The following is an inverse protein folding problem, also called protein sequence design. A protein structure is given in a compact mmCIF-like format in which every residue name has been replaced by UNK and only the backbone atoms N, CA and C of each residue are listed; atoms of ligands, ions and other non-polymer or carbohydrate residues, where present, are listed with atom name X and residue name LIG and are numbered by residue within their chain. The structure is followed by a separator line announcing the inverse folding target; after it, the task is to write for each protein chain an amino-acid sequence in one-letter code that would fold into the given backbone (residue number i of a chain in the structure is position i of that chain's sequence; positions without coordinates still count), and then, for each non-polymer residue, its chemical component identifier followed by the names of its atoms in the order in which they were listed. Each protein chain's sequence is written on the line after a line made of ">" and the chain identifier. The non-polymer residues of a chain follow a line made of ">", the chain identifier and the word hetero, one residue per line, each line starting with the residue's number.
data_IF_995547870272
#
_entry.id   IF_995547870272
#
_cell.length_a   1.000
_cell.length_b   1.000
_cell.length_c   1.000
_cell.angle_alpha   90.00
_cell.angle_beta   90.00
_cell.angle_gamma   90.00
#
_symmetry.space_group_name_H-M   'P 1'
#
loop_
_entity.id
_entity.type
_entity.pdbx_description
1 polymer ?
#
# COMPACT_ATOMS: atom_id res chain seq x y z
N UNK A 1 -5.94 -57.06 6.41
CA UNK A 1 -6.90 -56.47 7.53
C UNK A 1 -6.46 -54.75 7.89
N UNK A 2 -6.40 -53.99 6.88
CA UNK A 2 -5.32 -53.08 7.01
C UNK A 2 -6.63 -52.19 7.32
N UNK A 3 -6.28 -51.69 8.73
CA UNK A 3 -6.91 -50.67 9.40
C UNK A 3 -6.45 -49.09 9.17
N UNK A 4 -7.26 -48.45 8.21
CA UNK A 4 -7.02 -47.18 7.76
C UNK A 4 -7.51 -46.11 8.51
N UNK A 5 -7.35 -45.70 9.43
CA UNK A 5 -8.33 -44.18 10.13
C UNK A 5 -8.23 -43.34 9.56
N UNK A 6 -9.35 -42.53 9.53
CA UNK A 6 -9.55 -40.99 9.17
C UNK A 6 -8.80 -40.09 9.91
N UNK A 7 -8.05 -39.96 8.85
CA UNK A 7 -7.16 -38.43 9.20
C UNK A 7 -8.90 -37.28 9.79
N UNK A 8 -8.85 -36.80 10.84
CA UNK A 8 -9.72 -35.40 10.82
C UNK A 8 -9.24 -34.49 10.74
N UNK A 9 -10.32 -33.31 9.54
CA UNK A 9 -9.70 -32.30 9.46
C UNK A 9 -9.87 -31.30 10.32
N UNK A 10 -8.06 -30.82 10.29
CA UNK A 10 -7.97 -29.61 11.43
C UNK A 10 -8.82 -28.75 11.72
N UNK A 11 -9.00 -28.36 12.89
CA UNK A 11 -10.03 -27.00 12.80
C UNK A 11 -9.42 -25.75 12.59
N UNK A 12 -9.88 -25.77 11.20
CA UNK A 12 -9.47 -24.46 11.27
C UNK A 12 -9.63 -22.79 11.71
N UNK A 13 -9.21 -22.14 12.16
CA UNK A 13 -9.13 -20.39 12.66
C UNK A 13 -10.23 -20.21 13.30
N UNK A 14 -10.18 -19.75 14.55
CA UNK A 14 -11.03 -19.21 15.28
C UNK A 14 -10.40 -17.71 14.61
N UNK A 15 -11.53 -17.45 13.87
CA UNK A 15 -11.47 -15.93 13.15
C UNK A 15 -10.98 -15.08 14.45
N UNK A 16 -10.13 -14.02 13.94
CA UNK A 16 -9.90 -12.96 14.67
C UNK A 16 -10.82 -12.22 14.74
N UNK A 17 -11.35 -12.15 16.23
CA UNK A 17 -11.96 -11.23 16.89
C UNK A 17 -12.23 -9.72 16.09
N UNK A 18 -11.23 -9.06 15.48
CA UNK A 18 -11.18 -8.14 14.45
C UNK A 18 -11.31 -8.11 13.23
N UNK A 19 -11.52 -9.15 12.45
CA UNK A 19 -12.10 -9.82 10.88
C UNK A 19 -13.42 -9.98 10.99
N UNK A 20 -14.07 -10.45 12.20
CA UNK A 20 -15.71 -10.46 12.67
C UNK A 20 -16.34 -9.35 12.62
N UNK A 21 -15.66 -8.13 13.62
CA UNK A 21 -16.34 -6.97 13.62
C UNK A 21 -16.10 -6.16 12.23
N UNK A 22 -15.07 -6.51 11.59
CA UNK A 22 -14.98 -5.51 10.37
C UNK A 22 -15.81 -6.15 9.26
N UNK A 23 -15.94 -7.28 8.75
CA UNK A 23 -17.06 -7.93 7.71
C UNK A 23 -18.55 -7.29 8.40
N UNK A 24 -18.76 -7.77 9.54
CA UNK A 24 -20.16 -7.46 10.26
C UNK A 24 -20.36 -5.97 10.06
N UNK A 25 -19.39 -5.09 10.33
CA UNK A 25 -19.66 -3.45 9.60
C UNK A 25 -19.09 -3.09 8.59
N UNK A 26 -19.12 -3.75 7.63
CA UNK A 26 -19.14 -3.37 5.88
C UNK A 26 -20.39 -4.00 5.45
N UNK A 27 -20.74 -5.38 6.35
CA UNK A 27 -22.12 -5.65 6.04
C UNK A 27 -23.44 -4.70 6.45
N UNK A 28 -23.43 -3.66 7.32
CA UNK A 28 -24.09 -3.18 7.93
C UNK A 28 -23.71 -1.65 7.04
N UNK A 29 -22.78 -1.29 6.62
CA UNK A 29 -22.75 -0.25 5.31
C UNK A 29 -22.86 -0.59 4.55
N UNK A 30 -23.50 -1.85 3.75
CA UNK A 30 -23.45 -2.34 2.34
C UNK A 30 -25.10 -1.15 1.60
N UNK A 31 -26.27 -1.30 2.17
CA UNK A 31 -27.02 -0.34 1.19
C UNK A 31 -26.42 1.12 1.13
N UNK A 32 -25.57 1.69 1.60
CA UNK A 32 -25.17 3.07 1.29
C UNK A 32 -23.37 3.20 0.73
N UNK A 33 -22.99 1.90 0.71
CA UNK A 33 -21.83 1.84 0.04
C UNK A 33 -22.28 1.40 -1.42
N UNK A 34 -23.87 0.71 -1.57
CA UNK A 34 -24.08 0.44 -2.90
C UNK A 34 -24.89 2.18 -3.77
N UNK A 35 -25.49 2.62 -2.96
CA UNK A 35 -26.43 3.58 -3.50
C UNK A 35 -25.47 4.87 -3.72
N UNK A 36 -23.79 5.15 -3.30
CA UNK A 36 -22.99 6.16 -3.15
C UNK A 36 -21.79 5.49 -4.08
N UNK A 37 -21.58 4.26 -4.96
CA UNK A 37 -20.54 3.76 -5.11
C UNK A 37 -19.36 3.91 -4.75
N UNK A 38 -19.73 3.52 -2.99
CA UNK A 38 -18.03 3.83 -2.16
C UNK A 38 -17.96 1.84 -2.13
N UNK A 39 -16.48 2.45 -2.63
CA UNK A 39 -15.51 0.99 -2.64
C UNK A 39 -14.59 1.09 -1.77
N UNK A 40 -14.26 -0.59 -1.55
CA UNK A 40 -13.37 -1.01 -0.44
C UNK A 40 -11.94 -1.08 -0.84
N UNK A 41 -10.73 -0.47 -0.77
CA UNK A 41 -9.61 0.00 -0.77
C UNK A 41 -8.80 -0.89 0.71
N UNK A 42 -7.51 -0.93 -0.23
CA UNK A 42 -6.56 -1.19 1.36
C UNK A 42 -6.61 -2.47 1.18
N UNK A 43 -6.06 -3.15 2.66
CA UNK A 43 -5.79 -4.42 2.88
C UNK A 43 -6.87 -5.31 3.10
N UNK A 44 -7.90 -4.88 2.87
CA UNK A 44 -9.13 -5.76 3.07
C UNK A 44 -9.67 -6.50 1.21
N UNK A 45 -9.59 -5.19 0.91
CA UNK A 45 -9.61 -5.15 -0.86
C UNK A 45 -8.79 -6.26 -0.93
N UNK A 46 -7.17 -6.25 -0.83
CA UNK A 46 -6.53 -7.19 -1.22
C UNK A 46 -6.53 -8.51 -0.79
N UNK A 47 -7.50 -8.45 0.12
CA UNK A 47 -7.63 -9.50 0.70
C UNK A 47 -9.11 -10.45 -0.31
N UNK A 48 -10.00 -9.33 -0.65
CA UNK A 48 -10.89 -10.08 -1.32
C UNK A 48 -10.71 -10.20 -3.06
N UNK A 49 -8.95 -9.48 -3.36
CA UNK A 49 -8.93 -10.16 -4.64
C UNK A 49 -7.73 -11.72 -4.49
N UNK A 50 -7.98 -11.95 -3.75
CA UNK A 50 -6.86 -13.43 -2.85
C UNK A 50 -6.08 -13.15 -2.55
N UNK A 51 -5.28 -11.71 -1.79
CA UNK A 51 -4.03 -11.85 -1.58
C UNK A 51 -3.72 -12.09 -0.14
N UNK A 52 -2.82 -12.44 0.50
CA UNK A 52 -2.34 -13.11 1.65
C UNK A 52 -1.95 -11.33 2.69
N UNK A 53 -2.84 -10.60 2.46
CA UNK A 53 -2.25 -8.96 3.16
C UNK A 53 -2.75 -9.13 4.64
N UNK A 54 -1.92 -8.66 5.39
CA UNK A 54 -2.32 -9.12 6.65
C UNK A 54 -3.14 -7.18 7.03
N UNK A 55 -3.96 -7.68 7.89
CA UNK A 55 -4.88 -6.71 8.76
C UNK A 55 -4.64 -6.23 9.93
N UNK A 56 -3.09 -5.38 10.04
CA UNK A 56 -2.86 -5.34 11.45
C UNK A 56 -3.22 -3.76 11.52
N UNK A 57 -4.33 -3.58 12.72
CA UNK A 57 -4.88 -2.26 13.54
C UNK A 57 -5.00 -1.13 12.47
N UNK A 58 -5.51 -1.83 10.92
CA UNK A 58 -5.63 -0.97 9.95
C UNK A 58 -7.20 -0.21 10.28
N UNK A 59 -7.81 0.35 10.02
CA UNK A 59 -8.76 0.79 9.67
C UNK A 59 -9.37 0.54 8.25
N UNK A 60 -10.76 0.21 8.16
CA UNK A 60 -11.24 -0.05 6.71
C UNK A 60 -11.00 1.55 5.76
N UNK A 61 -10.54 0.86 4.77
CA UNK A 61 -10.49 2.29 3.80
C UNK A 61 -11.88 2.14 2.99
N UNK A 62 -12.65 3.27 2.20
CA UNK A 62 -13.54 2.87 1.28
C UNK A 62 -13.40 4.47 0.64
N UNK A 63 -12.96 4.47 -0.61
CA UNK A 63 -12.86 5.34 -1.56
C UNK A 63 -13.80 5.80 -2.49
N UNK A 64 -14.04 6.78 -3.05
CA UNK A 64 -14.89 6.81 -4.06
C UNK A 64 -14.76 8.29 -5.18
N UNK A 65 -14.81 7.94 -6.82
CA UNK A 65 -14.36 8.49 -7.74
C UNK A 65 -15.33 9.93 -8.03
N UNK A 66 -16.50 10.02 -7.30
CA UNK A 66 -17.39 10.46 -7.79
C UNK A 66 -18.58 11.00 -6.57
N UNK A 67 -19.39 11.49 -6.78
CA UNK A 67 -20.54 11.91 -5.89
C UNK A 67 -20.44 13.46 -5.33
N UNK A 68 -21.19 12.89 -4.09
CA UNK A 68 -21.71 14.32 -3.12
C UNK A 68 -20.36 14.68 -2.53
N UNK A 69 -19.94 16.05 -1.63
CA UNK A 69 -19.11 16.19 -1.07
C UNK A 69 -18.81 15.00 0.32
N UNK A 70 -17.47 14.86 0.20
CA UNK A 70 -16.67 13.87 1.14
C UNK A 70 -17.39 13.42 2.53
N UNK A 71 -17.53 15.09 3.14
CA UNK A 71 -18.28 15.41 3.95
C UNK A 71 -19.71 15.19 4.47
N UNK A 72 -20.31 15.04 3.40
CA UNK A 72 -21.91 14.34 3.54
C UNK A 72 -21.88 12.83 3.60
N UNK A 73 -20.84 12.52 2.75
CA UNK A 73 -20.74 10.66 2.47
C UNK A 73 -20.83 10.22 4.03
N UNK A 74 -19.43 10.84 4.60
CA UNK A 74 -19.13 10.46 5.96
C UNK A 74 -20.41 11.13 6.77
N UNK A 75 -20.97 12.17 6.70
CA UNK A 75 -21.87 12.13 7.75
C UNK A 75 -23.31 11.13 7.92
N UNK A 76 -23.68 10.63 6.20
CA UNK A 76 -24.53 9.85 5.80
C UNK A 76 -23.90 8.27 5.85
N UNK A 77 -23.11 7.81 5.76
CA UNK A 77 -21.93 6.51 6.13
C UNK A 77 -22.22 6.78 8.23
N UNK A 78 -21.76 7.60 9.09
CA UNK A 78 -21.90 7.58 10.47
C UNK A 78 -23.16 7.07 10.61
N UNK A 79 -24.14 8.07 9.85
CA UNK A 79 -25.54 7.42 10.02
C UNK A 79 -25.94 6.32 10.33
N UNK A 80 -26.15 5.54 9.39
CA UNK A 80 -26.02 4.53 8.84
C UNK A 80 -25.56 3.61 9.67
N UNK A 81 -24.27 3.50 10.47
CA UNK A 81 -23.65 2.84 10.94
C UNK A 81 -24.67 3.23 12.63
N UNK A 82 -24.86 4.46 12.95
CA UNK A 82 -25.82 4.19 14.14
C UNK A 82 -27.03 3.44 13.95
N UNK A 83 -27.51 3.77 13.16
CA UNK A 83 -29.32 3.18 12.86
C UNK A 83 -28.96 1.69 12.92
N UNK A 84 -27.40 0.96 12.38
CA UNK A 84 -27.36 -0.42 12.84
C UNK A 84 -27.03 -0.37 14.36
N UNK A 85 -26.75 0.63 15.07
CA UNK A 85 -26.39 0.36 16.17
C UNK A 85 -24.93 0.38 17.07
N UNK A 86 -24.08 0.80 15.67
CA UNK A 86 -22.58 0.82 16.68
C UNK A 86 -22.22 3.04 16.65
N UNK A 87 -21.36 3.01 17.77
CA UNK A 87 -21.10 3.86 17.89
C UNK A 87 -20.13 4.85 17.26
N UNK A 88 -20.54 5.72 16.13
CA UNK A 88 -19.53 6.56 15.28
C UNK A 88 -19.31 7.94 15.71
N UNK A 89 -17.90 8.02 15.75
CA UNK A 89 -17.21 9.54 15.94
C UNK A 89 -16.63 10.03 14.35
N UNK A 90 -16.81 11.35 14.51
CA UNK A 90 -16.35 11.80 12.66
C UNK A 90 -15.53 12.62 13.67
N UNK A 91 -14.20 12.96 12.63
CA UNK A 91 -13.02 14.03 13.16
C UNK A 91 -13.01 14.70 11.81
N UNK A 92 -12.93 15.97 12.18
CA UNK A 92 -12.80 16.92 10.77
C UNK A 92 -11.85 16.71 9.56
N UNK A 93 -12.05 16.39 8.73
CA UNK A 93 -11.44 16.14 7.19
C UNK A 93 -11.50 17.15 6.55
N UNK A 94 -10.47 16.80 5.28
CA UNK A 94 -10.58 17.79 4.11
C UNK A 94 -11.37 17.49 3.18
N UNK A 95 -11.54 18.07 1.64
CA UNK A 95 -12.49 17.60 1.19
C UNK A 95 -12.06 16.46 0.06
N UNK A 96 -10.64 15.76 0.28
CA UNK A 96 -10.07 14.81 -0.07
C UNK A 96 -10.03 13.84 0.44
N UNK A 97 -10.12 13.46 2.42
CA UNK A 97 -9.93 12.63 3.16
C UNK A 97 -11.24 12.86 4.34
N UNK A 98 -12.22 11.82 4.70
CA UNK A 98 -12.60 12.04 6.30
C UNK A 98 -12.00 10.83 6.84
N UNK A 99 -12.50 11.07 8.16
CA UNK A 99 -12.33 9.67 8.83
C UNK A 99 -13.52 9.51 10.46
N UNK A 100 -13.86 8.18 10.19
CA UNK A 100 -14.45 7.77 11.46
C UNK A 100 -13.90 6.90 12.37
N UNK A 101 -14.63 7.10 13.51
CA UNK A 101 -14.23 6.09 14.37
C UNK A 101 -15.47 5.17 14.94
N UNK A 102 -15.49 4.14 14.60
CA UNK A 102 -16.44 3.07 14.96
C UNK A 102 -16.23 1.96 16.50
N UNK A 103 -17.26 2.29 16.82
CA UNK A 103 -17.47 1.06 17.96
C UNK A 103 -18.30 0.53 18.57
N UNK A 104 -18.38 -1.01 18.54
CA UNK A 104 -19.47 -2.07 18.35
C UNK A 104 -20.02 -1.75 19.41
N UNK A 105 -21.17 -1.69 20.21
CA UNK A 105 -21.44 -1.55 21.44
C UNK A 105 -21.40 -2.75 21.75
N UNK A 106 -21.11 -3.48 23.45
CA UNK A 106 -20.82 -4.27 24.00
C UNK A 106 -22.55 -4.85 24.08
N UNK A 107 -22.99 -5.54 23.21
CA UNK A 107 -24.07 -6.40 23.33
C UNK A 107 -24.11 -7.02 24.55
N UNK A 108 -25.50 -6.66 25.90
CA UNK A 108 -25.83 -7.17 27.15
C UNK A 108 -26.92 -6.07 27.59
N UNK A 109 -27.97 -6.46 28.36
CA UNK A 109 -28.49 -5.94 29.20
C UNK A 109 -28.61 -6.93 30.45
N UNK A 110 -27.97 -6.16 31.35
CA UNK A 110 -27.41 -7.03 32.54
C UNK A 110 -26.72 -6.89 33.31
N UNK A 111 -26.98 -5.81 35.07
CA UNK A 111 -26.16 -5.60 35.65
C UNK A 111 -24.92 -4.74 35.65
N UNK A 112 -25.12 -3.09 36.57
CA UNK A 112 -24.08 -2.61 37.07
C UNK A 112 -23.79 -3.16 37.48
N UNK A 113 -22.24 -3.27 37.31
CA UNK A 113 -20.71 -3.53 38.69
C UNK A 113 -21.08 -2.45 39.71
N UNK A 114 -22.01 -2.91 40.55
CA UNK A 114 -21.56 -2.50 42.00
C UNK A 114 -20.56 -3.20 42.66
N UNK A 115 -19.15 -2.36 42.11
CA UNK A 115 -18.02 -2.70 42.06
C UNK A 115 -16.97 -1.66 41.87
N UNK A 116 -17.40 -0.59 41.55
CA UNK A 116 -16.66 0.35 41.93
C UNK A 116 -16.40 1.88 42.81
N UNK A 117 -16.79 1.80 43.95
CA UNK A 117 -17.19 2.83 44.82
C UNK A 117 -15.75 2.90 45.52
N UNK A 118 -14.76 3.64 44.94
CA UNK A 118 -13.49 4.30 45.18
C UNK A 118 -13.33 5.57 44.05
N UNK A 119 -13.47 6.59 44.64
CA UNK A 119 -13.62 7.83 43.75
C UNK A 119 -11.94 7.62 43.58
N UNK A 120 -11.25 8.34 42.45
CA UNK A 120 -10.02 9.45 42.23
C UNK A 120 -10.43 9.92 40.76
N UNK A 121 -10.96 11.02 40.03
CA UNK A 121 -10.65 11.58 38.44
C UNK A 121 -9.50 11.26 38.50
N UNK A 122 -9.53 9.99 37.73
CA UNK A 122 -8.63 10.26 36.59
C UNK A 122 -8.86 9.62 35.29
N UNK A 123 -8.89 10.26 34.38
CA UNK A 123 -8.79 10.19 32.73
C UNK A 123 -7.97 8.84 32.65
N UNK A 124 -9.13 7.44 32.67
CA UNK A 124 -8.58 6.13 32.64
C UNK A 124 -9.86 5.34 31.38
N UNK A 125 -10.05 6.00 30.35
CA UNK A 125 -11.03 5.48 28.99
C UNK A 125 -10.18 4.45 29.06
N UNK A 126 -10.46 2.99 29.43
CA UNK A 126 -10.01 1.91 28.53
C UNK A 126 -11.07 1.69 27.41
N UNK A 127 -10.85 2.24 26.53
CA UNK A 127 -10.98 2.62 25.10
C UNK A 127 -11.76 1.10 24.70
N UNK A 128 -13.10 1.52 24.50
CA UNK A 128 -13.52 0.18 23.76
C UNK A 128 -12.17 0.19 22.32
N UNK A 129 -12.01 -0.89 21.87
CA UNK A 129 -11.54 -0.48 20.67
C UNK A 129 -12.14 -0.02 19.30
N UNK A 130 -11.68 1.00 19.08
CA UNK A 130 -12.44 1.84 17.91
C UNK A 130 -11.83 1.34 16.65
N UNK A 131 -12.69 1.26 15.40
CA UNK A 131 -12.42 0.61 14.90
C UNK A 131 -12.11 1.67 13.63
N UNK A 132 -11.03 2.62 12.81
CA UNK A 132 -10.84 3.41 12.00
C UNK A 132 -11.74 3.26 10.58
N UNK A 133 -12.74 4.04 10.61
CA UNK A 133 -12.74 4.00 8.83
C UNK A 133 -12.57 5.36 8.15
N UNK A 134 -11.66 5.61 7.11
CA UNK A 134 -11.13 6.04 6.13
C UNK A 134 -11.93 6.31 5.13
N UNK A 135 -12.77 7.99 4.78
CA UNK A 135 -13.14 7.79 3.26
C UNK A 135 -11.92 8.45 2.40
N UNK A 136 -11.72 8.58 1.51
CA UNK A 136 -10.75 8.96 0.36
C UNK A 136 -11.93 9.65 -0.95
N UNK A 137 -11.92 10.37 -1.40
CA UNK A 137 -11.90 11.11 -2.30
C UNK A 137 -10.64 10.87 -3.81
N UNK A 138 -10.79 9.83 -4.36
CA UNK A 138 -9.68 9.21 -5.42
C UNK A 138 -10.24 8.97 -6.95
N UNK A 139 -9.13 9.41 -7.81
CA UNK A 139 -9.73 9.22 -9.13
C UNK A 139 -9.43 7.84 -9.78
N UNK A 140 -10.58 7.08 -9.37
CA UNK A 140 -10.53 5.66 -9.49
C UNK A 140 -10.66 5.17 -11.27
N UNK A 141 -9.40 4.17 -11.87
CA UNK A 141 -9.17 4.40 -13.12
C UNK A 141 -10.21 3.40 -13.52
N UNK A 142 -10.22 2.08 -13.22
CA UNK A 142 -11.52 1.14 -13.19
C UNK A 142 -12.52 1.03 -12.65
N UNK A 143 -13.56 0.50 -13.01
CA UNK A 143 -15.02 0.76 -12.22
C UNK A 143 -14.73 -0.34 -10.93
N UNK A 144 -15.48 -0.51 -9.74
CA UNK A 144 -15.17 -1.51 -8.77
C UNK A 144 -16.10 -2.20 -9.41
N UNK A 145 -15.13 -3.55 -8.20
CA UNK A 145 -15.65 -4.78 -8.46
C UNK A 145 -16.48 -5.85 -7.50
N UNK A 146 -17.44 -6.49 -7.52
CA UNK A 146 -18.18 -7.21 -6.52
C UNK A 146 -18.03 -8.31 -6.21
N UNK A 147 -16.48 -8.86 -5.86
CA UNK A 147 -16.41 -10.70 -5.79
C UNK A 147 -16.80 -11.12 -5.05
N UNK A 148 -16.78 -12.21 -5.51
CA UNK A 148 -17.90 -13.21 -4.57
C UNK A 148 -17.10 -13.20 -2.91
N UNK A 149 -18.42 -13.54 -2.19
CA UNK A 149 -18.48 -12.89 -0.31
C UNK A 149 -18.55 -11.94 -0.32
N UNK A 150 -17.63 -10.69 -1.11
CA UNK A 150 -17.24 -9.02 -0.91
C UNK A 150 -18.92 -8.45 -0.37
N UNK A 151 -18.94 -8.07 0.95
CA UNK A 151 -20.25 -7.34 1.54
C UNK A 151 -20.79 -6.17 0.50
N UNK A 152 -19.99 -5.68 0.05
CA UNK A 152 -19.71 -3.92 -0.96
C UNK A 152 -18.68 -3.95 -1.61
N UNK A 153 -19.43 -3.20 -2.74
CA UNK A 153 -17.97 -2.97 -4.01
C UNK A 153 -16.41 -2.98 -3.27
N UNK A 154 -15.48 -3.26 -4.29
CA UNK A 154 -14.07 -3.43 -4.26
C UNK A 154 -13.77 -2.60 -5.32
N UNK A 155 -12.28 -1.91 -5.03
CA UNK A 155 -11.56 -1.40 -6.16
C UNK A 155 -11.05 -1.90 -6.40
N UNK A 156 -11.03 -1.65 -8.03
CA UNK A 156 -10.11 -2.71 -8.73
C UNK A 156 -8.83 -3.61 -8.36
N UNK A 157 -8.02 -4.44 -8.48
CA UNK A 157 -6.64 -4.97 -8.03
C UNK A 157 -6.03 -3.69 -8.20
N UNK A 158 -5.87 -3.40 -9.85
CA UNK A 158 -4.71 -2.49 -10.10
C UNK A 158 -5.00 -0.88 -9.52
N UNK A 159 -6.51 -0.27 -9.02
CA UNK A 159 -6.68 0.96 -8.62
C UNK A 159 -5.86 0.73 -7.06
N UNK A 160 -6.61 -0.36 -6.66
CA UNK A 160 -6.10 -0.78 -5.09
C UNK A 160 -4.44 -0.74 -4.82
N UNK A 161 -3.48 -1.07 -5.83
CA UNK A 161 -2.52 -1.36 -5.74
C UNK A 161 -1.86 0.25 -5.93
N UNK A 162 -2.25 0.69 -7.15
CA UNK A 162 -1.31 2.20 -7.10
C UNK A 162 -1.85 2.97 -5.77
N UNK A 163 -3.31 2.27 -4.97
CA UNK A 163 -3.43 3.46 -3.58
C UNK A 163 -2.73 2.74 -2.69
N UNK A 164 -2.06 1.40 -2.52
CA UNK A 164 -1.47 0.75 -1.54
C UNK A 164 0.26 1.94 -1.84
N UNK A 165 0.76 1.91 -2.83
CA UNK A 165 1.93 2.47 -3.66
C UNK A 165 1.96 4.12 -2.65
N UNK A 166 0.64 4.86 -3.13
CA UNK A 166 0.37 6.13 -2.75
C UNK A 166 0.25 6.01 -1.08
N UNK A 167 -0.37 5.14 -0.77
CA UNK A 167 -0.84 4.86 0.91
C UNK A 167 0.57 5.40 1.81
N UNK A 168 1.27 3.93 1.31
CA UNK A 168 2.76 4.21 1.81
C UNK A 168 4.03 5.42 1.71
N UNK A 169 3.61 5.82 0.60
CA UNK A 169 4.15 7.41 -0.03
C UNK A 169 3.58 8.45 1.48
N UNK A 170 2.47 8.45 1.50
CA UNK A 170 2.01 9.04 2.33
C UNK A 170 2.40 8.74 4.13
N UNK A 171 2.14 8.06 4.10
CA UNK A 171 2.18 7.72 5.44
C UNK A 171 3.60 7.18 6.38
N UNK A 172 3.82 6.05 5.73
CA UNK A 172 5.35 5.49 5.83
C UNK A 172 5.45 4.25 7.29
N UNK A 173 3.98 3.52 7.35
CA UNK A 173 3.92 2.74 8.24
C UNK A 173 3.82 1.23 8.27
N UNK A 174 4.46 0.69 8.83
CA UNK A 174 4.82 -0.79 8.54
C UNK A 174 3.71 -1.65 7.92
N UNK A 175 2.01 -1.03 8.19
CA UNK A 175 1.17 -2.04 7.78
C UNK A 175 0.91 -1.55 6.36
N UNK A 176 1.55 -0.43 6.03
CA UNK A 176 1.16 0.07 4.46
C UNK A 176 2.33 -1.00 3.68
N UNK A 177 3.79 -0.75 4.06
CA UNK A 177 4.51 -1.95 3.81
C UNK A 177 4.37 -3.06 3.90
N UNK A 178 3.40 -4.03 4.30
CA UNK A 178 3.08 -5.39 4.55
C UNK A 178 1.90 -5.74 3.31
N UNK A 179 0.98 -4.39 3.38
CA UNK A 179 0.30 -4.56 2.21
C UNK A 179 1.14 -4.53 0.81
N UNK A 180 1.82 -3.90 1.11
CA UNK A 180 2.44 -3.37 -0.35
C UNK A 180 3.57 -5.12 -0.97
N UNK A 181 3.85 -5.47 0.23
CA UNK A 181 4.64 -6.28 0.00
C UNK A 181 3.83 -7.90 -0.51
N UNK A 182 2.89 -7.66 -0.10
CA UNK A 182 1.72 -8.77 -0.56
C UNK A 182 1.41 -8.85 -2.00
N UNK A 183 1.26 -7.46 -2.30
CA UNK A 183 1.37 -7.40 -4.06
C UNK A 183 1.75 -8.16 -4.79
N UNK A 184 3.79 -7.95 -4.19
CA UNK A 184 4.62 -8.61 -4.87
C UNK A 184 4.15 -10.30 -5.21
N UNK A 185 3.10 -11.06 -4.27
CA UNK A 185 2.83 -12.34 -4.48
C UNK A 185 2.56 -12.58 -6.33
N UNK A 186 1.86 -11.19 -6.97
CA UNK A 186 0.63 -11.33 -8.37
C UNK A 186 1.74 -10.06 -9.01
N UNK A 187 2.45 -8.66 -8.41
CA UNK A 187 2.78 -7.89 -9.15
C UNK A 187 4.34 -8.04 -9.15
N UNK A 188 4.85 -7.47 -10.43
CA UNK A 188 6.19 -6.71 -10.27
C UNK A 188 6.30 -5.24 -9.75
N UNK A 189 7.16 -4.88 -8.96
CA UNK A 189 7.44 -3.94 -8.23
C UNK A 189 7.45 -2.79 -9.49
N UNK A 190 7.78 -3.06 -10.94
CA UNK A 190 8.04 -2.19 -12.26
C UNK A 190 6.37 -1.76 -12.21
N UNK A 191 5.80 -2.69 -12.63
CA UNK A 191 4.08 -2.92 -12.52
C UNK A 191 3.29 -1.52 -11.49
N UNK A 192 3.94 -1.73 -10.15
CA UNK A 192 3.42 -0.97 -9.20
C UNK A 192 3.60 0.47 -9.25
N UNK A 193 4.96 0.77 -9.66
CA UNK A 193 5.50 1.97 -10.22
C UNK A 193 4.59 3.04 -11.26
N UNK A 194 4.24 1.73 -12.42
CA UNK A 194 3.63 2.03 -13.46
C UNK A 194 1.94 2.63 -13.03
N UNK A 195 1.79 1.66 -12.05
CA UNK A 195 0.36 2.23 -12.12
C UNK A 195 0.03 3.27 -10.54
N UNK A 196 0.76 3.58 -9.91
CA UNK A 196 0.92 4.11 -9.11
C UNK A 196 1.57 5.60 -9.77
N UNK A 197 2.26 6.18 -10.96
CA UNK A 197 2.56 6.92 -11.55
C UNK A 197 1.41 7.37 -12.70
N UNK A 198 0.33 6.33 -13.25
CA UNK A 198 -0.47 6.34 -13.80
C UNK A 198 -2.01 6.77 -12.94
N UNK A 199 -1.83 6.79 -11.82
CA UNK A 199 -2.89 7.36 -11.06
C UNK A 199 -2.87 8.59 -10.35
N UNK A 200 -1.47 8.71 -9.82
CA UNK A 200 -0.98 10.41 -9.10
C UNK A 200 0.04 10.89 -10.14
N UNK A 201 -0.01 12.18 -11.00
CA UNK A 201 1.01 12.59 -11.56
C UNK A 201 2.00 13.33 -10.85
N UNK A 202 2.11 13.71 -9.61
CA UNK A 202 2.50 13.99 -8.57
C UNK A 202 3.84 12.86 -8.13
N UNK A 203 3.59 11.73 -8.27
CA UNK A 203 4.25 10.40 -7.93
C UNK A 203 5.96 10.73 -7.93
N UNK A 204 6.23 10.36 -6.98
CA UNK A 204 7.59 10.59 -7.10
C UNK A 204 8.52 8.91 -6.85
N UNK A 205 9.46 8.44 -7.89
CA UNK A 205 10.13 7.23 -7.15
C UNK A 205 11.37 7.37 -6.09
N UNK A 206 11.60 8.76 -5.97
CA UNK A 206 12.63 9.12 -5.02
C UNK A 206 11.76 8.95 -3.62
N UNK A 207 10.81 9.68 -3.54
CA UNK A 207 9.49 9.79 -2.37
C UNK A 207 9.19 8.33 -1.82
N UNK A 208 8.57 7.52 -3.01
CA UNK A 208 8.63 6.19 -2.59
C UNK A 208 10.01 5.48 -1.72
N UNK A 209 11.26 5.80 -2.66
CA UNK A 209 12.44 4.99 -1.92
C UNK A 209 12.77 5.36 -0.52
N UNK A 210 12.23 6.78 -0.42
CA UNK A 210 12.76 7.31 1.00
C UNK A 210 11.67 6.63 1.98
N UNK A 211 10.27 6.28 1.55
CA UNK A 211 9.67 5.94 2.26
C UNK A 211 9.70 4.35 2.64
N UNK A 212 10.13 3.69 1.58
CA UNK A 212 10.22 2.28 1.70
C UNK A 212 11.36 1.97 3.28
N UNK A 213 12.28 2.81 3.19
CA UNK A 213 13.19 2.79 4.13
C UNK A 213 12.59 3.25 5.53
N UNK A 214 11.53 4.82 5.41
CA UNK A 214 11.37 5.01 6.39
C UNK A 214 10.57 3.75 7.73
N UNK A 215 9.13 3.10 6.44
CA UNK A 215 8.86 1.97 7.09
C UNK A 215 9.23 0.71 7.30
N UNK A 216 10.19 0.41 6.62
CA UNK A 216 10.83 -0.48 7.26
C UNK A 216 11.86 -0.68 8.50
N UNK A 217 12.40 0.65 8.93
CA UNK A 217 12.99 1.32 10.17
C UNK A 217 12.16 0.92 11.01
N UNK A 218 11.36 0.54 10.84
CA UNK A 218 9.88 0.67 12.29
C UNK A 218 9.43 -0.64 12.49
N UNK A 219 9.75 -1.46 11.47
CA UNK A 219 9.60 -2.63 11.34
C UNK A 219 10.00 -3.49 12.83
N UNK A 220 9.65 -4.20 13.73
CA UNK A 220 10.24 -4.93 14.93
C UNK A 220 11.38 -5.89 13.86
N UNK A 221 12.07 -6.00 15.47
CA UNK A 221 13.47 -6.65 14.60
C UNK A 221 13.11 -8.80 14.99
N UNK A 222 12.11 -8.70 14.49
CA UNK A 222 10.98 -10.21 14.59
C UNK A 222 11.89 -10.85 13.54
N UNK A 223 11.96 -12.31 13.31
CA UNK A 223 12.55 -12.69 12.33
C UNK A 223 11.19 -12.69 11.24
N UNK A 224 9.83 -12.84 11.64
CA UNK A 224 8.70 -12.69 10.80
C UNK A 224 8.50 -11.47 9.71
N UNK A 225 8.85 -10.54 10.63
CA UNK A 225 9.35 -9.10 9.52
C UNK A 225 10.70 -8.94 8.79
N UNK A 226 11.19 -10.22 9.14
CA UNK A 226 12.58 -9.72 8.40
C UNK A 226 12.76 -9.40 6.69
N UNK A 227 11.96 -10.96 6.47
CA UNK A 227 12.04 -10.75 4.59
C UNK A 227 11.44 -9.49 4.36
N UNK A 228 10.34 -9.01 4.94
CA UNK A 228 9.35 -7.25 4.60
C UNK A 228 10.70 -6.59 4.67
N UNK A 229 11.66 -6.59 5.50
CA UNK A 229 12.29 -5.36 5.85
C UNK A 229 13.47 -5.11 4.07
N UNK A 230 14.02 -6.61 4.45
CA UNK A 230 15.10 -6.62 3.62
C UNK A 230 14.57 -6.95 1.81
N UNK A 231 13.26 -6.95 1.79
CA UNK A 231 12.78 -6.61 0.21
C UNK A 231 12.71 -5.41 0.34
N UNK A 232 12.05 -4.50 1.31
CA UNK A 232 11.65 -3.02 1.06
C UNK A 232 13.16 -2.36 0.74
N UNK A 233 14.37 -2.74 1.69
CA UNK A 233 15.36 -1.87 1.39
C UNK A 233 16.00 -2.19 -0.04
N UNK A 234 16.09 -3.40 -0.53
CA UNK A 234 16.34 -3.72 -1.57
C UNK A 234 16.12 -2.98 -2.58
N UNK A 235 14.67 -2.81 -2.47
CA UNK A 235 13.66 -2.47 -3.51
C UNK A 235 13.98 -0.30 -3.59
N UNK A 236 14.10 -0.16 -2.33
CA UNK A 236 14.27 1.46 -1.77
C UNK A 236 16.25 1.37 -2.65
N UNK A 237 17.03 0.78 -2.85
CA UNK A 237 17.78 0.93 -3.07
C UNK A 237 17.85 0.64 -4.75
N UNK A 238 17.62 -0.67 -4.88
CA UNK A 238 17.19 -0.09 -6.87
C UNK A 238 16.82 0.95 -7.49
N UNK A 239 15.75 1.27 -6.69
CA UNK A 239 14.77 2.50 -7.32
C UNK A 239 16.12 4.22 -7.27
N UNK A 240 16.84 3.69 -6.39
CA UNK A 240 18.05 4.58 -6.11
C UNK A 240 19.48 4.72 -7.83
N UNK A 241 19.79 3.48 -7.63
CA UNK A 241 20.81 2.89 -8.35
C UNK A 241 19.68 3.97 -9.56
N UNK A 242 18.37 3.14 -10.11
CA UNK A 242 17.85 3.76 -11.05
C UNK A 242 17.89 5.29 -11.38
N UNK A 243 17.86 6.44 -10.62
CA UNK A 243 17.36 7.40 -10.03
C UNK A 243 19.22 8.08 -10.45
N UNK A 244 19.80 7.57 -10.34
CA UNK A 244 21.45 8.29 -10.17
C UNK A 244 21.44 7.85 -11.96
N UNK A 245 21.22 6.86 -12.99
CA UNK A 245 21.71 6.56 -13.89
C UNK A 245 20.74 7.71 -14.81
N UNK A 246 19.82 7.86 -14.15
CA UNK A 246 18.99 8.94 -15.36
C UNK A 246 19.80 10.02 -14.65
N UNK A 247 19.48 10.53 -13.93
CA UNK A 247 20.65 11.63 -13.65
C UNK A 247 21.75 11.96 -14.72
N UNK A 248 22.63 10.72 -14.55
CA UNK A 248 23.80 11.09 -15.27
C UNK A 248 23.60 10.85 -16.65
N UNK A 249 22.40 10.39 -17.05
CA UNK A 249 21.77 10.22 -18.92
C UNK A 249 20.99 11.82 -18.56
N UNK A 250 20.43 12.74 -18.08
CA UNK A 250 19.92 14.06 -18.28
C UNK A 250 21.08 14.67 -18.16
N UNK A 251 21.98 14.84 -17.20
CA UNK A 251 23.14 16.00 -16.85
C UNK A 251 24.23 15.55 -17.83
N UNK A 252 24.19 14.36 -18.82
CA UNK A 252 24.94 14.29 -20.09
C UNK A 252 26.29 14.10 -19.59
N UNK A 253 26.84 13.57 -18.86
CA UNK A 253 28.01 13.36 -18.18
C UNK A 253 28.67 12.24 -18.62
N UNK A 254 29.15 13.56 -19.89
CA UNK A 254 30.68 12.90 -20.83
C UNK A 254 31.83 12.34 -20.18
N UNK A 255 31.76 11.20 -20.06
CA UNK A 255 33.03 10.51 -20.11
C UNK A 255 34.14 10.58 -21.10
N UNK A 256 34.47 11.40 -20.04
CA UNK A 256 35.74 11.62 -20.72
C UNK A 256 36.96 10.88 -21.30
N UNK A 257 36.76 9.59 -21.12
CA UNK A 257 37.57 8.41 -21.33
C UNK A 257 36.95 7.60 -22.56
N UNK A 258 35.59 8.05 -22.76
CA UNK A 258 35.16 7.35 -24.05
C UNK A 258 35.72 7.96 -25.63
N UNK A 259 36.47 8.59 -25.11
CA UNK A 259 37.01 9.38 -26.95
C UNK A 259 38.72 9.98 -26.63
N UNK A 260 39.04 8.22 -26.39
CA UNK A 260 40.64 8.91 -26.72
C UNK A 260 40.60 8.22 -28.43
N UNK A 261 40.95 9.59 -28.93
CA UNK A 261 41.10 9.64 -30.75
C UNK A 261 42.48 9.30 -31.33
N UNK A 262 42.66 8.01 -31.07
CA UNK A 262 43.97 6.98 -31.25
C UNK A 262 44.94 8.14 -32.15
N UNK A 263 45.93 8.00 -31.37
CA UNK A 263 46.78 9.18 -31.20
C UNK A 263 48.12 8.61 -32.11
N UNK A 264 47.56 8.14 -33.66
CA UNK A 264 48.63 7.62 -34.53
C UNK A 264 48.20 7.89 -35.76
N UNK A 265 48.03 9.24 -36.32
CA UNK A 265 48.45 9.95 -37.50
C UNK A 265 49.78 10.91 -37.58
N UNK A 266 50.91 9.85 -37.63
CA UNK A 266 51.78 10.36 -37.67
C UNK A 266 51.95 10.27 -39.54
N UNK A 267 52.19 11.54 -39.99
CA UNK A 267 52.66 12.22 -41.55
C UNK A 267 54.32 12.15 -41.33
N UNK A 268 55.35 11.26 -40.97
CA UNK A 268 56.53 11.34 -41.83
C UNK A 268 57.03 10.07 -41.64
N UNK A 269 57.25 9.19 -42.66
CA UNK A 269 58.49 8.57 -42.91
C UNK A 269 58.32 8.26 -44.38
N UNK A 270 58.80 8.80 -45.13
CA UNK A 270 58.81 8.61 -46.48
C UNK A 270 60.38 8.11 -46.63
N UNK A 271 60.65 6.91 -47.00
CA UNK A 271 62.05 6.17 -46.37
C UNK A 271 63.05 6.62 -47.74
N UNK A 272 64.24 6.98 -46.85
CA UNK A 272 65.15 6.26 -47.62
C UNK A 272 65.62 5.40 -48.15
N UNK A 273 65.91 5.06 -49.18
CA UNK A 273 66.40 3.91 -49.97
C UNK A 273 67.91 4.23 -50.53
N UNK A 274 68.85 3.91 -50.26
CA UNK A 274 70.29 4.19 -50.81
C UNK A 274 70.68 3.17 -51.55
N UNK A 275 70.71 3.84 -53.00
CA UNK A 275 71.11 3.05 -54.24
C UNK A 275 71.11 2.11 -55.06
N UNK A 276 70.46 2.35 -55.83
CA UNK A 276 71.11 1.42 -57.63
C UNK A 276 71.75 2.22 -58.40
N UNK A 277 73.19 2.21 -58.91
CA UNK A 277 73.34 3.27 -60.23
C UNK A 277 72.72 2.26 -61.42
N UNK A 278 72.48 2.45 -62.24
CA UNK A 278 72.15 2.37 -63.90
C UNK A 278 73.44 3.45 -64.30
N UNK A 279 74.24 2.58 -65.12
CA UNK A 279 74.88 2.84 -66.14
C UNK A 279 74.87 3.98 -67.23
N UNK A 280 75.32 4.49 -67.88
CA UNK A 280 75.60 5.05 -69.46
C UNK A 280 75.17 6.73 -69.30
N UNK A 281 76.38 7.44 -68.93
CA UNK A 281 77.16 8.21 -70.45
C UNK A 281 78.17 9.63 -70.09
#
# INVERSE_FOLDING_TARGET
>A
MDDTSPVEPADHGTADPGTADRAALLADAQPYCLEHALALAGPDALRLHGLAAPVHDTGLLLVTAGGPPLADLAAGLAETLRAAGHRVRQAPGSARRCQLAVSVPAAGPGEPSLGSLAGTDTDGAAGQPELGVELRREPLRHPPTLPAGAPVPVAALDDTAALAVLTLCERALPTDLHALHALTAQRREGELLALAGAFDEDFSTRTLADRLETAAALLPPETDTADTRKWAETWAQDLRLDLLETTELADGLYDPYLHDPSPDAHPDRAGADPADPTDDL
#
